data_IF_776628236194
#
_entry.id   IF_776628236194
#
_cell.length_a   1.000
_cell.length_b   1.000
_cell.length_c   1.000
_cell.angle_alpha   90.00
_cell.angle_beta   90.00
_cell.angle_gamma   90.00
#
_symmetry.space_group_name_H-M   'P 1'
#
loop_
_entity.id
_entity.type
_entity.pdbx_description
1 polymer ?
#
# COMPACT_ATOMS: atom_id res chain seq x y z
N UNK A 1 25.71 -16.67 -30.96
CA UNK A 1 24.47 -15.51 -30.86
C UNK A 1 23.38 -16.50 -30.38
N UNK A 2 23.40 -16.39 -29.33
CA UNK A 2 21.68 -16.46 -29.01
C UNK A 2 20.74 -15.47 -28.77
N UNK A 3 19.92 -15.66 -29.36
CA UNK A 3 18.34 -14.38 -29.43
C UNK A 3 18.14 -13.82 -28.25
N UNK A 4 18.44 -12.69 -28.11
CA UNK A 4 18.12 -12.15 -26.67
C UNK A 4 16.54 -12.28 -26.72
N UNK A 5 15.78 -12.52 -25.67
CA UNK A 5 14.66 -12.45 -25.36
C UNK A 5 13.30 -11.80 -26.14
N UNK A 6 12.71 -12.33 -27.06
CA UNK A 6 11.30 -11.15 -27.18
C UNK A 6 10.74 -10.68 -26.05
N UNK A 7 11.09 -9.66 -25.80
CA UNK A 7 10.06 -8.70 -24.60
C UNK A 7 9.08 -7.91 -25.66
N UNK A 8 7.45 -8.74 -24.57
CA UNK A 8 6.47 -7.88 -25.63
C UNK A 8 6.26 -6.68 -25.37
N UNK A 9 5.77 -5.62 -25.88
CA UNK A 9 5.44 -4.15 -25.59
C UNK A 9 4.08 -4.50 -25.78
N UNK A 10 3.34 -3.53 -24.99
CA UNK A 10 1.81 -3.63 -25.32
C UNK A 10 1.57 -1.89 -24.85
N UNK A 11 0.51 -1.42 -25.68
CA UNK A 11 0.15 -0.32 -24.75
C UNK A 11 -1.37 -0.56 -24.14
N UNK A 12 -1.81 0.47 -23.23
CA UNK A 12 -2.97 0.12 -22.30
C UNK A 12 -3.59 1.65 -22.19
N UNK A 13 -4.95 2.01 -22.10
CA UNK A 13 -5.50 3.25 -22.27
C UNK A 13 -6.16 3.07 -20.52
N UNK A 14 -5.71 4.30 -19.89
CA UNK A 14 -6.09 4.66 -18.40
C UNK A 14 -7.23 5.84 -18.40
N UNK A 15 -7.93 6.23 -17.74
CA UNK A 15 -8.83 7.04 -17.29
C UNK A 15 -8.29 8.09 -16.06
N UNK A 16 -7.04 8.84 -15.85
CA UNK A 16 -6.07 9.30 -14.79
C UNK A 16 -7.54 10.33 -13.70
N UNK A 17 -7.71 9.96 -12.70
CA UNK A 17 -9.03 10.45 -12.11
C UNK A 17 -8.27 11.42 -11.11
N UNK A 18 -9.07 12.00 -9.98
CA UNK A 18 -8.55 12.24 -8.89
C UNK A 18 -7.66 11.66 -8.08
N UNK A 19 -7.33 10.73 -7.48
CA UNK A 19 -6.69 10.06 -7.31
C UNK A 19 -5.22 9.22 -7.88
N UNK A 20 -5.67 10.02 -9.44
CA UNK A 20 -4.49 9.24 -10.34
C UNK A 20 -4.71 8.16 -10.83
N UNK A 21 -3.52 7.03 -11.79
CA UNK A 21 -3.62 5.99 -11.90
C UNK A 21 -3.86 5.10 -11.31
N UNK A 22 -3.99 4.86 -10.02
CA UNK A 22 -4.07 3.17 -9.40
C UNK A 22 -2.43 2.67 -9.09
N UNK A 23 -1.70 2.82 -10.16
CA UNK A 23 -0.50 2.28 -10.33
C UNK A 23 0.63 2.54 -9.57
N UNK A 24 1.53 1.84 -8.45
CA UNK A 24 2.55 1.91 -7.89
C UNK A 24 3.58 1.81 -9.37
N UNK A 25 4.52 2.75 -9.24
CA UNK A 25 6.02 2.74 -9.78
C UNK A 25 6.91 2.70 -8.58
N UNK A 26 8.00 1.20 -8.89
CA UNK A 26 8.88 1.32 -8.20
C UNK A 26 10.51 2.00 -8.66
N UNK A 27 11.38 2.15 -8.36
CA UNK A 27 12.59 2.46 -9.16
C UNK A 27 13.06 0.96 -9.70
N UNK A 28 14.11 1.21 -10.71
CA UNK A 28 14.96 -0.39 -10.74
C UNK A 28 15.80 0.02 -9.91
N UNK A 29 17.14 -1.08 -9.66
CA UNK A 29 18.02 -1.12 -9.07
C UNK A 29 19.37 0.38 -9.50
N UNK A 30 18.95 0.69 -10.55
CA UNK A 30 20.11 1.76 -10.95
C UNK A 30 19.01 3.56 -11.05
N UNK A 31 18.02 3.17 -10.84
CA UNK A 31 16.78 4.17 -10.93
C UNK A 31 16.34 5.10 -12.64
N UNK A 32 17.00 3.92 -13.25
CA UNK A 32 17.17 4.27 -15.08
C UNK A 32 15.65 4.16 -15.58
N UNK A 33 14.96 3.33 -14.84
CA UNK A 33 13.20 3.32 -15.29
C UNK A 33 12.07 2.63 -13.91
N UNK A 34 11.10 3.12 -14.86
CA UNK A 34 9.93 2.78 -13.90
C UNK A 34 9.19 1.49 -14.17
N UNK A 35 9.44 0.49 -13.04
CA UNK A 35 9.02 -0.78 -12.99
C UNK A 35 7.67 -0.94 -12.31
N UNK A 36 6.64 -1.36 -12.55
CA UNK A 36 5.20 -1.55 -11.71
C UNK A 36 5.43 -2.75 -10.57
N UNK A 37 5.33 -1.79 -9.00
CA UNK A 37 6.14 -2.72 -7.97
C UNK A 37 5.40 -3.74 -7.86
N UNK A 38 6.54 -4.99 -7.64
CA UNK A 38 6.34 -6.00 -7.69
C UNK A 38 5.48 -6.62 -6.67
N UNK A 39 5.03 -6.13 -5.16
CA UNK A 39 4.70 -6.38 -4.08
C UNK A 39 3.40 -5.63 -4.32
N UNK A 40 3.42 -4.29 -4.19
CA UNK A 40 1.87 -3.56 -4.06
C UNK A 40 1.45 -2.86 -5.62
N UNK A 41 1.53 -3.84 -6.33
CA UNK A 41 1.12 -2.81 -7.89
C UNK A 41 0.20 -1.69 -7.80
N UNK A 42 -1.02 -1.63 -7.13
CA UNK A 42 -2.01 -1.20 -7.28
C UNK A 42 -2.70 -1.01 -6.06
N UNK A 43 -3.40 0.13 -5.88
CA UNK A 43 -4.18 0.47 -4.45
C UNK A 43 -6.08 0.56 -4.92
N UNK A 44 -6.58 0.39 -4.00
CA UNK A 44 -7.92 0.55 -4.08
C UNK A 44 -8.33 1.98 -4.23
N UNK A 45 -9.61 2.43 -4.34
CA UNK A 45 -10.39 3.70 -4.23
C UNK A 45 -10.72 3.98 -3.16
N UNK A 46 -10.83 5.20 -1.93
CA UNK A 46 -11.42 5.52 -0.94
C UNK A 46 -12.65 4.66 -1.17
N UNK A 47 -13.67 4.32 -2.52
CA UNK A 47 -14.78 3.63 -2.79
C UNK A 47 -14.60 2.47 -2.55
N UNK A 48 -13.47 2.01 -2.09
CA UNK A 48 -12.84 0.75 -2.25
C UNK A 48 -13.41 -0.31 -3.75
N UNK A 49 -13.55 0.36 -4.98
CA UNK A 49 -13.42 0.23 -5.96
C UNK A 49 -11.67 -0.11 -6.70
N UNK A 50 -11.68 -1.18 -8.02
CA UNK A 50 -10.89 -0.96 -8.58
C UNK A 50 -10.01 0.09 -8.96
N UNK A 51 -8.92 0.82 -8.80
CA UNK A 51 -8.48 2.16 -9.82
C UNK A 51 -8.20 1.30 -10.98
N UNK A 52 -7.69 2.73 -11.57
CA UNK A 52 -7.78 2.43 -13.52
C UNK A 52 -7.08 1.32 -13.81
N UNK A 53 -5.38 1.34 -12.96
CA UNK A 53 -4.72 0.49 -13.57
C UNK A 53 -5.29 -0.72 -13.25
N UNK A 54 -5.23 -1.17 -11.83
CA UNK A 54 -5.83 -2.21 -11.50
C UNK A 54 -7.23 -2.84 -12.65
N UNK A 55 -7.69 -1.62 -12.84
CA UNK A 55 -9.78 -2.31 -13.42
C UNK A 55 -8.98 -2.56 -14.75
N UNK A 56 -7.88 -1.98 -15.53
CA UNK A 56 -8.03 -2.80 -16.70
C UNK A 56 -7.47 -4.32 -17.24
N UNK A 57 -7.04 -4.79 -16.13
CA UNK A 57 -6.82 -6.34 -16.05
C UNK A 57 -4.83 -6.41 -16.98
N UNK A 58 -4.73 -5.87 -17.96
CA UNK A 58 -3.91 -5.77 -18.94
C UNK A 58 -2.24 -5.83 -17.75
N UNK A 59 -2.33 -4.93 -17.05
CA UNK A 59 -0.70 -4.52 -16.40
C UNK A 59 -0.28 -5.48 -15.46
N UNK A 60 0.68 -5.99 -15.31
CA UNK A 60 1.14 -7.17 -14.51
C UNK A 60 2.15 -6.29 -13.48
N UNK A 61 2.76 -6.61 -12.46
CA UNK A 61 3.78 -6.70 -11.50
C UNK A 61 5.17 -7.01 -12.39
N UNK A 62 5.99 -5.87 -12.59
CA UNK A 62 7.23 -6.20 -12.66
C UNK A 62 7.14 -5.55 -14.35
N UNK A 63 6.05 -4.77 -14.84
CA UNK A 63 6.16 -4.36 -16.04
C UNK A 63 6.82 -3.17 -16.20
N UNK A 64 7.39 -2.86 -17.22
CA UNK A 64 8.63 -1.78 -17.44
C UNK A 64 7.80 -0.69 -17.79
N UNK A 65 7.38 0.57 -17.40
CA UNK A 65 7.07 1.95 -18.21
C UNK A 65 7.85 2.36 -19.54
N UNK A 66 7.63 2.15 -20.89
CA UNK A 66 8.24 2.28 -21.74
C UNK A 66 8.27 4.09 -22.27
N UNK A 67 6.35 4.76 -22.16
CA UNK A 67 5.79 5.89 -22.15
C UNK A 67 4.91 6.11 -22.01
N UNK A 68 4.53 7.58 -21.54
CA UNK A 68 3.54 8.03 -21.01
C UNK A 68 2.84 8.84 -22.20
N UNK A 69 1.90 8.81 -22.81
CA UNK A 69 0.92 8.94 -24.20
C UNK A 69 2.22 9.24 -25.26
N UNK A 70 2.19 10.41 -25.72
CA UNK A 70 3.37 10.32 -26.89
C UNK A 70 4.20 10.27 -26.64
N UNK A 71 4.87 10.60 -25.55
CA UNK A 71 6.26 10.59 -24.55
C UNK A 71 7.23 9.53 -24.30
N UNK A 72 7.99 9.42 -24.77
CA UNK A 72 8.80 7.71 -24.42
C UNK A 72 9.95 8.45 -22.87
N UNK A 73 9.65 7.56 -21.93
CA UNK A 73 10.22 8.12 -20.86
C UNK A 73 11.72 6.60 -20.67
N UNK A 74 11.69 6.20 -21.29
CA UNK A 74 12.75 5.37 -21.59
C UNK A 74 14.15 6.09 -21.00
N UNK A 75 14.54 6.98 -21.71
CA UNK A 75 16.15 7.94 -21.03
C UNK A 75 16.18 8.54 -20.41
N UNK A 76 14.24 8.59 -19.09
CA UNK A 76 14.80 9.54 -18.05
C UNK A 76 14.63 8.89 -16.99
N UNK A 77 15.30 9.14 -15.76
CA UNK A 77 15.48 8.96 -14.60
C UNK A 77 14.27 8.63 -14.05
N UNK A 78 14.39 8.06 -13.13
CA UNK A 78 12.80 7.61 -12.28
C UNK A 78 12.23 8.40 -11.85
N UNK A 79 13.13 9.83 -10.78
CA UNK A 79 12.34 11.08 -10.52
C UNK A 79 11.37 11.87 -11.73
N UNK A 80 12.43 12.05 -12.74
CA UNK A 80 11.55 12.62 -13.79
C UNK A 80 10.64 12.11 -14.55
N UNK A 81 10.62 11.10 -14.48
CA UNK A 81 9.33 9.75 -15.57
C UNK A 81 8.57 10.27 -14.25
N UNK A 82 8.32 9.82 -12.73
CA UNK A 82 8.09 10.16 -11.95
C UNK A 82 6.76 11.86 -12.24
N UNK A 83 7.66 12.96 -11.82
CA UNK A 83 6.67 13.88 -12.23
C UNK A 83 6.36 14.32 -13.61
N UNK A 84 7.06 13.77 -14.78
CA UNK A 84 6.23 13.64 -16.14
C UNK A 84 4.63 12.79 -15.46
N UNK A 85 4.46 11.72 -15.08
CA UNK A 85 3.51 11.24 -14.65
C UNK A 85 2.42 11.62 -13.76
N UNK A 86 3.08 12.58 -13.03
CA UNK A 86 2.19 13.74 -12.55
C UNK A 86 2.03 14.94 -13.02
N UNK A 87 2.72 15.43 -13.80
CA UNK A 87 1.56 16.85 -14.70
C UNK A 87 0.95 15.58 -15.65
N UNK A 88 0.84 14.99 -16.33
CA UNK A 88 -0.48 14.43 -17.23
C UNK A 88 -1.63 14.85 -16.30
N UNK A 89 -2.52 15.55 -17.59
CA UNK A 89 -4.05 16.18 -17.14
C UNK A 89 -4.66 14.72 -16.04
N UNK A 90 -5.73 15.24 -15.86
CA UNK A 90 -7.16 14.19 -15.55
C UNK A 90 -7.86 14.11 -17.47
N UNK A 91 -8.06 12.23 -17.08
CA UNK A 91 -8.54 12.19 -18.46
C UNK A 91 -7.81 11.50 -19.13
N UNK A 92 -8.34 10.66 -20.05
CA UNK A 92 -7.58 9.94 -20.90
C UNK A 92 -5.99 9.80 -20.86
N UNK A 93 -5.27 8.78 -20.79
CA UNK A 93 -3.77 8.55 -20.68
C UNK A 93 -3.56 7.14 -21.32
N UNK A 94 -2.55 7.07 -22.31
CA UNK A 94 -2.07 5.89 -22.83
C UNK A 94 -0.80 5.37 -22.31
N UNK A 95 -0.69 4.68 -21.56
CA UNK A 95 0.76 3.52 -21.04
C UNK A 95 1.50 2.77 -21.83
N UNK A 96 2.56 2.88 -22.22
CA UNK A 96 3.45 1.82 -22.70
C UNK A 96 4.31 0.78 -21.73
N UNK A 97 3.90 -0.53 -22.26
CA UNK A 97 4.67 -1.01 -21.08
C UNK A 97 5.11 -2.06 -21.86
N UNK A 98 6.33 -2.44 -21.78
CA UNK A 98 7.35 -3.94 -21.67
C UNK A 98 7.06 -4.73 -20.89
N UNK A 99 6.51 -5.66 -21.00
CA UNK A 99 6.31 -7.68 -20.36
C UNK A 99 7.93 -8.25 -20.73
N UNK A 100 8.49 -8.25 -19.09
CA UNK A 100 10.09 -9.13 -19.88
C UNK A 100 9.67 -10.41 -19.70
N UNK A 101 9.15 -11.67 -20.63
CA UNK A 101 8.65 -12.89 -20.70
C UNK A 101 9.91 -13.67 -19.76
N UNK A 102 9.27 -13.90 -18.54
CA UNK A 102 9.78 -14.77 -17.93
C UNK A 102 9.21 -16.74 -18.61
N UNK A 103 10.17 -16.61 -18.92
CA UNK A 103 9.91 -18.39 -19.42
C UNK A 103 9.55 -18.94 -17.80
N UNK A 104 8.20 -19.37 -18.39
CA UNK A 104 7.69 -20.37 -17.35
C UNK A 104 8.61 -21.10 -16.37
N UNK A 105 9.16 -21.55 -15.65
CA UNK A 105 9.98 -22.69 -14.94
C UNK A 105 8.23 -23.24 -14.77
N UNK A 106 7.83 -24.17 -15.33
CA UNK A 106 6.96 -25.48 -15.51
C UNK A 106 6.64 -25.37 -13.93
N UNK A 107 5.17 -25.36 -13.89
CA UNK A 107 3.62 -26.22 -13.74
C UNK A 107 4.04 -27.61 -14.11
N UNK A 108 4.28 -28.59 -13.35
CA UNK A 108 3.72 -29.96 -13.87
C UNK A 108 4.63 -31.29 -12.13
N UNK A 109 3.50 -32.62 -12.18
CA UNK A 109 2.61 -32.61 -11.15
C UNK A 109 3.13 -33.50 -10.39
N UNK A 110 2.49 -34.02 -9.46
CA UNK A 110 2.55 -35.62 -8.82
C UNK A 110 3.79 -36.33 -7.28
N UNK A 111 3.24 -35.60 -6.33
CA UNK A 111 3.50 -36.32 -5.10
C UNK A 111 1.55 -36.55 -4.73
N UNK A 112 1.44 -37.63 -4.71
CA UNK A 112 0.62 -38.34 -3.58
C UNK A 112 1.06 -38.71 -2.63
N UNK A 113 0.11 -38.20 -1.54
CA UNK A 113 0.51 -39.15 -0.21
C UNK A 113 -0.90 -38.83 0.48
N UNK A 114 -1.11 -39.84 0.86
CA UNK A 114 -2.44 -40.64 1.62
C UNK A 114 -2.79 -39.46 2.90
N UNK A 115 -4.41 -39.53 2.73
CA UNK A 115 -4.95 -39.41 4.36
C UNK A 115 -4.78 -40.34 5.29
N UNK A 116 -4.93 -40.32 6.04
CA UNK A 116 -5.25 -41.36 7.03
C UNK A 116 -6.62 -40.92 7.68
N UNK A 117 -7.55 -41.87 7.81
CA UNK A 117 -8.96 -41.30 8.38
C UNK A 117 -8.78 -40.79 10.03
N UNK A 118 -10.42 -40.46 10.32
CA UNK A 118 -11.36 -39.80 11.54
C UNK A 118 -11.00 -41.61 12.74
N UNK A 119 -10.53 -41.00 13.54
CA UNK A 119 -10.90 -42.24 14.69
C UNK A 119 -11.36 -40.84 15.89
N UNK A 120 -12.91 -41.12 15.83
CA UNK A 120 -13.61 -40.54 17.23
C UNK A 120 -13.40 -41.24 18.41
N UNK A 121 -13.03 -40.79 19.59
CA UNK A 121 -13.49 -41.37 20.36
C UNK A 121 -13.21 -40.70 22.21
N UNK A 122 -15.20 -39.99 22.14
CA UNK A 122 -14.57 -39.43 23.92
C UNK A 122 -13.81 -39.13 25.20
N UNK A 123 -13.93 -38.05 25.06
CA UNK A 123 -14.42 -37.93 26.54
C UNK A 123 -13.01 -38.39 28.14
N UNK A 124 -12.78 -37.38 28.77
CA UNK A 124 -13.18 -37.91 30.13
C UNK A 124 -12.64 -36.11 30.67
N UNK A 125 -13.61 -35.65 31.73
CA UNK A 125 -13.68 -34.49 32.67
C UNK A 125 -12.98 -34.99 33.93
N UNK A 126 -12.26 -33.56 34.20
CA UNK A 126 -12.27 -33.09 35.39
C UNK A 126 -10.87 -31.89 35.73
N UNK A 127 -11.73 -30.51 36.08
CA UNK A 127 -11.68 -30.08 37.23
C UNK A 127 -10.22 -28.97 37.59
N UNK A 128 -10.61 -27.97 37.79
CA UNK A 128 -9.42 -26.75 38.05
C UNK A 128 -9.73 -26.54 39.75
N UNK A 129 -8.43 -25.51 40.10
CA UNK A 129 -8.80 -24.85 40.63
C UNK A 129 -7.92 -23.67 40.25
N UNK A 130 -8.61 -22.17 40.03
CA UNK A 130 -8.48 -21.14 40.99
C UNK A 130 -6.92 -20.87 41.57
N UNK A 131 -6.05 -19.71 41.05
CA UNK A 131 -5.85 -18.69 42.08
C UNK A 131 -6.06 -17.52 41.22
N UNK A 132 -6.82 -16.25 41.81
CA UNK A 132 -6.75 -14.93 41.64
C UNK A 132 -5.42 -14.53 42.30
N UNK A 133 -5.18 -13.58 42.20
CA UNK A 133 -5.62 -11.99 42.28
C UNK A 133 -4.88 -10.71 41.41
N UNK A 134 -5.89 -9.52 41.46
CA UNK A 134 -5.66 -8.21 41.41
C UNK A 134 -5.49 -8.14 39.82
N UNK A 135 -6.90 -7.03 39.10
CA UNK A 135 -7.01 -6.18 38.29
C UNK A 135 -6.42 -4.47 38.82
N UNK A 136 -5.53 -4.06 37.79
CA UNK A 136 -5.72 -2.37 37.67
C UNK A 136 -5.35 -2.01 36.73
N UNK A 137 -5.58 -0.55 36.35
CA UNK A 137 -6.65 -0.72 34.69
C UNK A 137 -5.78 0.19 33.70
N UNK A 138 -5.78 -0.55 32.17
CA UNK A 138 -5.18 0.17 30.89
C UNK A 138 -5.65 1.21 31.03
N UNK A 139 -4.59 2.72 30.79
CA UNK A 139 -4.89 4.06 30.63
C UNK A 139 -5.76 4.36 29.04
N UNK A 140 -6.95 4.65 29.15
CA UNK A 140 -7.89 4.59 28.02
C UNK A 140 -7.40 6.13 27.68
N UNK A 141 -6.88 6.28 26.27
CA UNK A 141 -6.13 7.24 25.41
C UNK A 141 -6.97 8.03 24.82
N UNK A 142 -7.72 9.19 24.89
CA UNK A 142 -8.66 10.07 24.46
C UNK A 142 -9.78 9.54 23.22
N UNK A 143 -10.97 9.68 23.48
CA UNK A 143 -11.62 9.51 22.23
C UNK A 143 -12.61 10.25 22.19
N UNK A 144 -12.24 11.82 21.53
CA UNK A 144 -12.12 13.29 21.39
C UNK A 144 -13.85 13.47 20.68
N UNK A 145 -14.89 12.39 20.96
CA UNK A 145 -16.23 12.29 20.45
C UNK A 145 -17.64 12.35 21.54
N UNK A 146 -17.17 13.01 22.21
CA UNK A 146 -18.56 12.97 23.52
C UNK A 146 -18.34 14.22 24.11
N UNK A 147 -18.64 15.52 23.21
CA UNK A 147 -19.10 16.57 23.78
C UNK A 147 -19.89 17.95 23.06
N UNK A 148 -20.67 17.55 22.33
CA UNK A 148 -21.28 18.65 21.40
C UNK A 148 -22.71 18.17 21.52
N UNK A 149 -23.13 18.00 22.78
CA UNK A 149 -24.70 17.58 23.29
C UNK A 149 -25.99 18.66 24.13
N UNK A 150 -25.73 19.97 24.03
CA UNK A 150 -26.52 21.22 24.83
C UNK A 150 -26.12 22.42 24.27
N UNK A 151 -26.88 23.07 23.31
CA UNK A 151 -26.73 24.03 22.97
C UNK A 151 -28.05 24.62 22.05
N UNK A 152 -29.41 23.79 22.11
CA UNK A 152 -30.43 24.29 20.95
C UNK A 152 -30.92 25.59 22.06
N UNK A 153 -30.03 27.03 21.53
CA UNK A 153 -30.47 28.33 21.80
C UNK A 153 -31.78 28.56 20.83
N UNK A 154 -32.60 28.62 21.49
CA UNK A 154 -34.09 29.49 20.52
C UNK A 154 -34.11 30.18 19.64
N UNK A 155 -33.70 30.17 17.92
CA UNK A 155 -33.29 31.19 17.33
C UNK A 155 -34.83 31.56 17.11
N UNK A 156 -35.14 33.07 18.01
CA UNK A 156 -36.19 34.15 17.38
C UNK A 156 -36.19 34.56 16.50
N UNK A 157 -36.86 34.14 15.69
CA UNK A 157 -37.07 34.48 14.17
C UNK A 157 -38.18 36.14 14.56
N UNK A 158 -37.48 37.39 14.44
CA UNK A 158 -38.32 38.29 14.38
C UNK A 158 -38.59 38.73 13.40
N UNK A 159 -39.26 38.72 12.50
CA UNK A 159 -39.59 39.24 10.72
C UNK A 159 -39.53 41.03 11.23
N UNK A 160 -38.85 41.52 10.20
CA UNK A 160 -39.10 42.78 9.92
C UNK A 160 -39.30 42.92 8.36
N UNK A 161 -40.79 42.92 8.46
CA UNK A 161 -41.29 43.69 7.41
C UNK A 161 -40.53 45.15 6.41
N UNK A 162 -40.07 44.50 5.27
CA UNK A 162 -38.99 45.91 5.24
C UNK A 162 -38.61 45.28 3.27
N UNK A 163 -39.47 46.22 2.28
CA UNK A 163 -39.68 45.77 0.75
C UNK A 163 -38.43 45.76 0.00
N UNK A 164 -37.34 45.82 0.72
CA UNK A 164 -36.18 46.29 -0.19
C UNK A 164 -35.46 44.90 0.19
N UNK A 165 -35.80 43.74 0.74
CA UNK A 165 -34.90 42.62 1.23
C UNK A 165 -34.35 41.93 -0.01
N UNK A 166 -34.81 41.88 -0.64
CA UNK A 166 -34.80 40.64 -1.96
C UNK A 166 -33.41 40.96 -2.55
N UNK A 167 -32.89 42.08 -2.62
CA UNK A 167 -31.40 42.29 -3.07
C UNK A 167 -30.03 41.89 -2.27
N UNK A 168 -30.30 42.06 -0.83
CA UNK A 168 -29.72 41.48 -0.24
C UNK A 168 -29.67 40.15 0.27
N UNK A 169 -30.91 39.08 0.05
CA UNK A 169 -31.08 37.84 0.51
C UNK A 169 -30.15 37.34 -0.65
N UNK A 170 -30.36 37.59 -2.24
CA UNK A 170 -29.80 37.13 -3.17
C UNK A 170 -28.02 37.29 -3.10
N UNK A 171 -27.61 38.38 -2.47
CA UNK A 171 -26.32 38.22 -2.29
C UNK A 171 -25.98 37.33 -1.34
N UNK A 172 -26.38 37.28 0.28
CA UNK A 172 -26.32 36.45 0.82
C UNK A 172 -26.16 35.51 0.38
N UNK A 173 -27.25 34.73 -0.28
CA UNK A 173 -27.49 33.81 -0.89
C UNK A 173 -25.86 32.82 -2.13
N UNK A 174 -26.04 33.88 -2.71
CA UNK A 174 -24.46 34.11 -3.82
C UNK A 174 -23.51 33.27 -3.28
N UNK A 175 -23.04 34.10 -1.75
CA UNK A 175 -21.91 34.41 -1.00
C UNK A 175 -21.77 32.80 0.12
N UNK A 176 -23.13 32.51 0.37
CA UNK A 176 -22.66 30.86 0.71
C UNK A 176 -22.90 30.14 -0.31
N UNK A 177 -23.63 30.03 -1.29
CA UNK A 177 -23.17 29.62 -1.97
C UNK A 177 -21.88 29.03 -2.93
N UNK A 178 -21.02 30.50 -3.18
CA UNK A 178 -19.93 30.37 -2.98
C UNK A 178 -18.68 29.81 -2.31
N UNK A 179 -19.00 29.59 -0.44
CA UNK A 179 -18.15 29.46 0.30
C UNK A 179 -18.64 28.17 0.45
N UNK A 180 -19.94 27.15 0.22
CA UNK A 180 -20.43 26.12 -0.09
C UNK A 180 -19.22 25.46 -1.00
N UNK A 181 -19.23 25.96 -2.62
CA UNK A 181 -18.29 25.44 -3.58
C UNK A 181 -16.61 25.26 -2.87
N UNK A 182 -16.43 26.29 -2.06
CA UNK A 182 -15.16 26.29 -1.95
C UNK A 182 -14.45 25.14 -0.49
N UNK A 183 -15.14 24.95 0.22
CA UNK A 183 -15.28 24.19 1.35
C UNK A 183 -15.52 22.87 1.02
N UNK A 184 -16.23 22.37 -0.19
CA UNK A 184 -16.28 21.38 -0.64
C UNK A 184 -15.60 20.63 -1.28
N UNK A 185 -14.23 21.99 -2.34
CA UNK A 185 -12.81 21.55 -2.94
C UNK A 185 -12.12 21.10 -1.66
N UNK A 186 -12.09 21.91 -0.80
CA UNK A 186 -10.95 21.83 0.69
C UNK A 186 -11.30 20.62 0.87
N UNK A 187 -12.50 20.30 1.39
CA UNK A 187 -13.00 18.58 2.01
C UNK A 187 -12.59 17.47 0.86
N UNK A 188 -12.39 17.74 -0.62
CA UNK A 188 -12.29 16.95 -1.63
C UNK A 188 -10.51 16.63 -1.43
N UNK A 189 -10.02 17.78 -1.28
CA UNK A 189 -8.56 17.54 -1.08
C UNK A 189 -8.08 17.60 0.18
N UNK A 190 -8.22 17.45 1.32
CA UNK A 190 -8.61 16.89 2.63
C UNK A 190 -8.27 15.50 2.37
N UNK A 191 -9.31 14.84 2.17
CA UNK A 191 -10.29 13.50 1.94
C UNK A 191 -9.21 12.96 1.20
N UNK A 192 -8.72 13.13 -0.11
CA UNK A 192 -7.18 12.48 -0.87
C UNK A 192 -6.06 12.79 -0.17
N UNK A 193 -5.71 14.01 0.37
CA UNK A 193 -4.55 14.12 1.14
C UNK A 193 -4.48 12.29 2.56
N UNK A 194 -5.33 12.75 2.95
CA UNK A 194 -5.66 11.29 3.90
C UNK A 194 -5.76 10.07 3.59
N UNK A 195 -6.25 10.22 2.67
CA UNK A 195 -6.53 8.49 1.95
C UNK A 195 -5.00 8.51 1.34
N UNK A 196 -4.62 9.36 0.39
CA UNK A 196 -2.75 8.69 0.29
C UNK A 196 -1.77 8.65 1.64
N UNK A 197 -2.38 9.38 2.22
CA UNK A 197 -1.35 9.25 3.76
C UNK A 197 -1.42 7.89 4.59
N UNK A 198 -2.88 7.23 4.43
CA UNK A 198 -2.97 5.92 5.44
C UNK A 198 -2.38 5.02 4.53
N UNK A 199 -2.57 5.09 2.86
CA UNK A 199 -2.06 4.25 2.13
C UNK A 199 -0.12 4.40 2.01
N UNK A 200 0.40 5.28 2.34
CA UNK A 200 1.48 5.21 2.45
C UNK A 200 2.22 4.62 3.87
N UNK A 201 1.53 4.91 5.08
CA UNK A 201 1.58 4.39 6.16
C UNK A 201 1.58 2.74 5.99
N UNK A 202 0.82 2.45 5.23
CA UNK A 202 0.66 0.90 4.82
C UNK A 202 1.64 0.30 4.37
N UNK A 203 2.36 1.01 3.44
CA UNK A 203 3.49 0.64 2.85
C UNK A 203 4.68 0.63 3.58
N UNK A 204 4.45 1.39 4.35
CA UNK A 204 6.01 1.73 5.54
C UNK A 204 5.97 0.84 6.39
N UNK A 205 5.09 0.75 6.68
CA UNK A 205 4.50 -0.60 7.94
C UNK A 205 4.89 -2.24 7.43
N UNK A 206 4.33 -2.44 5.94
CA UNK A 206 4.75 -3.81 5.36
C UNK A 206 6.16 -3.80 4.77
N UNK A 207 7.41 -2.39 4.53
CA UNK A 207 8.26 -2.26 4.64
C UNK A 207 9.66 -2.25 5.86
N UNK A 208 8.74 -2.04 6.56
CA UNK A 208 9.34 -2.11 7.88
C UNK A 208 9.60 -3.66 8.93
N UNK A 209 8.13 -4.38 8.47
CA UNK A 209 7.99 -5.88 8.88
C UNK A 209 9.02 -6.88 7.99
N UNK A 210 8.80 -6.59 6.97
CA UNK A 210 9.91 -7.54 5.99
C UNK A 210 11.41 -7.26 6.41
N UNK A 211 11.61 -6.13 6.44
CA UNK A 211 13.38 -5.59 6.68
C UNK A 211 13.71 -5.66 7.93
N UNK A 212 12.91 -6.19 9.25
CA UNK A 212 12.69 -6.52 10.50
C UNK A 212 12.88 -8.31 10.34
N UNK A 213 12.12 -8.89 9.53
CA UNK A 213 12.21 -10.41 9.48
C UNK A 213 13.40 -10.73 8.64
N UNK A 214 13.97 -10.53 7.48
CA UNK A 214 15.00 -10.59 6.79
C UNK A 214 16.53 -9.86 7.83
N UNK A 215 16.33 -8.96 8.65
CA UNK A 215 17.02 -8.79 9.44
C UNK A 215 17.06 -10.07 11.14
N UNK A 216 16.32 -10.68 11.40
CA UNK A 216 16.22 -11.73 12.02
C UNK A 216 16.71 -13.04 11.27
N UNK A 217 16.82 -13.21 9.89
CA UNK A 217 16.84 -14.22 9.22
C UNK A 217 18.39 -14.24 9.22
N UNK A 218 19.00 -13.08 8.92
CA UNK A 218 20.73 -13.13 8.89
C UNK A 218 21.21 -12.85 10.01
N UNK A 219 20.74 -12.54 10.83
CA UNK A 219 21.63 -12.39 12.59
C UNK A 219 21.22 -13.93 13.06
N UNK A 220 20.52 -15.03 12.91
CA UNK A 220 20.27 -16.11 12.98
C UNK A 220 21.52 -17.22 12.19
N UNK A 221 21.34 -16.73 11.09
CA UNK A 221 22.49 -17.06 9.84
C UNK A 221 23.75 -16.96 10.10
N UNK A 222 24.11 -15.48 10.43
CA UNK A 222 25.41 -15.04 11.25
C UNK A 222 25.59 -16.01 12.17
N UNK A 223 25.01 -15.79 13.81
CA UNK A 223 25.18 -16.84 15.24
C UNK A 223 25.10 -18.33 14.48
N UNK A 224 24.79 -18.87 13.45
CA UNK A 224 25.33 -20.05 13.24
C UNK A 224 26.48 -20.24 12.40
N UNK A 225 26.90 -19.50 11.70
CA UNK A 225 28.36 -19.49 11.34
C UNK A 225 29.31 -19.39 12.39
N UNK A 226 29.07 -18.10 13.05
CA UNK A 226 30.40 -17.90 14.00
C UNK A 226 30.33 -19.30 14.78
N UNK A 227 29.07 -19.92 15.24
CA UNK A 227 29.05 -21.49 15.80
C UNK A 227 29.98 -21.99 15.14
N UNK A 228 30.03 -22.09 14.18
CA UNK A 228 30.22 -23.51 12.90
C UNK A 228 31.89 -23.11 13.04
N UNK A 229 32.18 -21.68 12.92
CA UNK A 229 33.79 -21.36 13.04
C UNK A 229 34.39 -21.48 14.33
N UNK A 230 34.28 -20.89 15.49
CA UNK A 230 34.44 -21.29 16.75
C UNK A 230 34.93 -22.83 17.16
N UNK A 231 33.46 -23.80 16.16
CA UNK A 231 34.21 -25.40 16.43
C UNK A 231 35.34 -25.85 15.76
N UNK A 232 35.13 -25.05 14.51
CA UNK A 232 36.38 -25.58 13.87
C UNK A 232 38.15 -24.92 14.27
N UNK A 233 38.18 -23.54 14.73
CA UNK A 233 38.93 -23.11 15.66
C UNK A 233 39.45 -23.81 16.54
N UNK A 234 38.41 -24.19 17.57
CA UNK A 234 38.17 -25.24 18.52
C UNK A 234 39.21 -26.05 18.42
N UNK A 235 38.71 -27.21 17.28
CA UNK A 235 39.38 -28.62 16.94
C UNK A 235 40.78 -27.90 16.21
N UNK A 236 41.11 -27.28 15.64
CA UNK A 236 42.40 -26.85 15.29
C UNK A 236 43.52 -27.02 16.27
N UNK A 237 42.71 -26.07 17.24
CA UNK A 237 43.89 -26.06 18.61
C UNK A 237 43.95 -27.63 18.68
N UNK A 238 42.83 -27.61 19.28
CA UNK A 238 43.14 -29.04 20.29
C UNK A 238 43.83 -30.29 19.66
N UNK A 239 44.19 -30.32 18.04
CA UNK A 239 44.80 -31.36 17.05
C UNK A 239 46.04 -30.75 17.13
N UNK A 240 46.26 -29.50 17.06
CA UNK A 240 47.93 -28.56 17.47
C UNK A 240 48.66 -29.12 18.67
N UNK A 241 47.68 -29.44 19.93
CA UNK A 241 48.05 -29.75 20.81
C UNK A 241 48.29 -31.21 21.31
N UNK A 242 47.86 -32.18 20.01
CA UNK A 242 47.78 -33.67 20.69
C UNK A 242 48.96 -34.25 19.89
N UNK A 243 49.48 -32.88 18.68
CA UNK A 243 50.81 -33.53 18.02
C UNK A 243 52.00 -32.85 18.59
N UNK A 244 52.16 -32.32 19.91
CA UNK A 244 52.97 -32.06 20.81
C UNK A 244 53.43 -32.97 21.67
#
# INVERSE_FOLDING_TARGET
MDPAPEASCYSVELVKGAYGLGIYFAAAADASHAVVDTRVPFYRLPSGALAPGEASGAIAPGDVLLSVNDSDVSTLRFPQIVEQLRQVPRGAVTLVFQRQSQKSVEASPDMQVEAPEENQQDGHKKEEPAAEVEEKPRPKGWTMFQRLSAGAAAVTSAVPTNSNSTSSDATALRDLEGKLRELEEELAREQKCRFLAERKNVLYRNELQRVSQENATLRDQLGQVKVLQQRKDTFVMESLHLAI
#
